data_IF_479705941158
#
_entry.id   IF_479705941158
#
_cell.length_a   1.000
_cell.length_b   1.000
_cell.length_c   1.000
_cell.angle_alpha   90.00
_cell.angle_beta   90.00
_cell.angle_gamma   90.00
#
_symmetry.space_group_name_H-M   'P 1'
#
loop_
_entity.id
_entity.type
_entity.pdbx_description
1 polymer ?
#
# COMPACT_ATOMS: atom_id res chain seq x y z
N UNK A 1 31.78 21.46 16.28
CA UNK A 1 31.05 22.20 14.72
C UNK A 1 31.15 21.19 13.83
N UNK A 2 30.28 21.39 12.43
CA UNK A 2 30.44 20.81 11.23
C UNK A 2 31.96 20.15 10.97
N UNK A 3 33.05 21.72 10.21
CA UNK A 3 33.77 21.78 9.95
C UNK A 3 35.45 20.88 10.99
N UNK A 4 34.75 21.11 12.72
CA UNK A 4 35.72 20.46 13.33
C UNK A 4 35.79 18.57 13.20
N UNK A 5 34.52 18.30 12.50
CA UNK A 5 33.81 16.72 13.25
C UNK A 5 34.83 16.07 11.18
N UNK A 6 34.50 17.05 10.65
CA UNK A 6 35.42 17.30 9.43
C UNK A 6 36.91 16.80 9.35
N UNK A 7 37.44 17.63 9.84
CA UNK A 7 39.26 17.74 10.02
C UNK A 7 39.29 16.38 10.71
N UNK A 8 38.40 16.04 11.97
CA UNK A 8 38.74 14.81 13.34
C UNK A 8 38.45 13.42 11.95
N UNK A 9 37.81 13.11 11.20
CA UNK A 9 37.14 12.25 10.52
C UNK A 9 37.91 12.21 9.12
N UNK A 10 38.83 13.02 9.31
CA UNK A 10 39.10 13.11 7.47
C UNK A 10 39.80 12.03 7.00
N UNK A 11 40.22 11.06 7.48
CA UNK A 11 40.07 9.82 7.03
C UNK A 11 39.14 8.70 6.84
N UNK A 12 37.91 8.95 7.07
CA UNK A 12 36.39 8.07 6.80
C UNK A 12 35.98 9.23 5.50
N UNK A 13 35.07 7.96 5.00
CA UNK A 13 34.20 8.24 3.90
C UNK A 13 33.24 9.31 4.96
N UNK A 14 32.97 10.43 4.43
CA UNK A 14 32.18 11.32 4.78
C UNK A 14 31.03 11.56 4.00
N UNK A 15 29.64 11.90 4.58
CA UNK A 15 28.65 12.29 3.52
C UNK A 15 27.97 13.67 4.46
N UNK A 16 27.76 14.80 3.60
CA UNK A 16 27.81 16.11 3.76
C UNK A 16 26.75 16.65 3.47
N UNK A 17 25.63 15.73 3.13
CA UNK A 17 24.56 16.64 3.02
C UNK A 17 23.79 17.17 4.08
N UNK A 18 23.72 16.88 5.02
CA UNK A 18 23.46 17.31 6.45
C UNK A 18 24.12 18.88 6.75
N UNK A 19 25.12 19.26 6.35
CA UNK A 19 25.87 20.45 6.51
C UNK A 19 25.74 21.67 7.13
N UNK A 20 24.40 22.35 6.40
CA UNK A 20 23.36 23.63 6.47
C UNK A 20 22.89 22.99 8.04
N UNK A 21 22.54 21.78 8.35
CA UNK A 21 21.91 21.46 9.77
C UNK A 21 22.54 20.93 10.74
N UNK A 22 24.11 21.39 10.61
CA UNK A 22 25.17 20.71 11.91
C UNK A 22 25.42 19.42 12.13
N UNK A 23 25.07 18.23 10.81
CA UNK A 23 25.35 17.32 10.96
C UNK A 23 26.45 16.86 9.82
N UNK A 24 27.02 15.96 10.08
CA UNK A 24 28.03 15.31 9.32
C UNK A 24 27.79 13.92 9.29
N UNK A 25 27.48 12.99 8.50
CA UNK A 25 27.74 11.82 8.48
C UNK A 25 29.04 10.98 8.61
N UNK A 26 29.49 10.42 8.86
CA UNK A 26 30.74 9.30 9.29
C UNK A 26 30.34 8.12 8.93
N UNK A 27 30.41 7.45 8.06
CA UNK A 27 30.83 6.10 7.82
C UNK A 27 31.83 5.00 8.39
N UNK A 28 31.53 4.11 9.16
CA UNK A 28 32.75 3.47 10.40
C UNK A 28 32.41 2.06 9.82
N UNK A 29 33.36 1.51 9.29
CA UNK A 29 32.94 0.14 9.30
C UNK A 29 31.54 -0.36 8.59
N UNK A 30 31.15 0.09 7.36
CA UNK A 30 30.15 0.28 6.58
C UNK A 30 28.73 0.98 7.04
N UNK A 31 28.76 1.16 8.66
CA UNK A 31 27.91 1.75 9.47
C UNK A 31 28.37 2.86 9.35
N UNK A 32 26.62 4.20 8.41
CA UNK A 32 26.73 5.79 9.00
C UNK A 32 25.96 5.97 10.24
N UNK A 33 27.03 6.45 10.68
CA UNK A 33 26.86 7.47 12.06
C UNK A 33 26.88 8.84 12.17
N UNK A 34 25.89 9.21 12.44
CA UNK A 34 25.49 11.05 12.57
C UNK A 34 25.68 11.67 13.61
N UNK A 35 26.56 12.58 13.07
CA UNK A 35 27.22 13.81 14.26
C UNK A 35 26.47 14.81 14.34
N UNK A 36 25.63 15.32 15.04
CA UNK A 36 25.29 16.74 14.83
C UNK A 36 25.68 17.38 16.07
N UNK A 37 25.83 18.61 15.66
CA UNK A 37 26.08 20.05 16.66
C UNK A 37 24.54 20.92 17.53
N UNK A 38 24.91 20.39 18.14
CA UNK A 38 23.79 21.05 18.83
C UNK A 38 23.30 22.41 18.74
N UNK A 39 21.90 22.53 18.09
CA UNK A 39 21.45 24.00 17.61
C UNK A 39 20.25 24.36 18.19
N UNK A 40 20.24 25.64 17.98
CA UNK A 40 18.70 26.40 18.02
C UNK A 40 18.37 26.65 16.40
N UNK A 41 16.76 26.25 16.27
CA UNK A 41 16.49 26.34 14.64
C UNK A 41 15.74 27.95 14.95
N UNK A 42 15.66 28.75 13.87
CA UNK A 42 14.94 30.19 14.40
C UNK A 42 13.73 30.04 13.18
N UNK A 43 13.38 30.61 13.18
CA UNK A 43 11.45 31.19 12.29
C UNK A 43 11.23 29.76 10.75
N UNK A 44 10.80 29.57 10.76
CA UNK A 44 10.14 28.36 9.63
C UNK A 44 9.22 29.12 8.66
N UNK A 45 9.83 29.77 7.57
CA UNK A 45 8.84 30.26 6.42
C UNK A 45 8.43 29.15 5.28
N UNK A 46 8.82 28.12 5.38
CA UNK A 46 8.20 27.09 4.55
C UNK A 46 7.91 26.25 5.27
N UNK A 47 7.25 26.03 6.55
CA UNK A 47 6.69 24.93 7.21
C UNK A 47 7.61 23.80 7.32
N UNK A 48 9.20 23.88 7.31
CA UNK A 48 9.81 22.59 6.90
C UNK A 48 10.98 22.67 7.42
N UNK A 49 12.02 23.54 7.09
CA UNK A 49 13.33 23.83 7.13
C UNK A 49 13.56 24.98 7.92
N UNK A 50 14.24 25.26 9.26
CA UNK A 50 14.41 26.42 9.88
C UNK A 50 15.08 27.70 8.74
N UNK A 51 14.79 28.69 8.99
CA UNK A 51 15.21 29.82 8.32
C UNK A 51 17.02 30.23 8.72
N UNK A 52 17.21 30.06 9.76
CA UNK A 52 18.21 30.16 9.83
C UNK A 52 18.57 29.36 11.37
N UNK A 53 20.13 28.40 11.30
CA UNK A 53 20.47 27.26 12.01
C UNK A 53 21.54 28.38 13.01
N UNK A 54 21.54 27.81 14.41
CA UNK A 54 22.38 29.01 15.14
C UNK A 54 22.56 27.57 16.05
N UNK A 55 24.39 27.62 16.14
CA UNK A 55 24.77 26.16 16.79
C UNK A 55 25.45 26.87 18.61
N UNK A 56 24.68 25.79 19.07
CA UNK A 56 24.56 26.05 20.72
C UNK A 56 25.28 25.23 21.63
N UNK A 57 26.27 25.53 22.57
CA UNK A 57 26.38 24.33 23.92
C UNK A 57 25.72 23.60 24.67
N UNK A 58 23.98 23.82 24.85
CA UNK A 58 23.18 23.72 25.26
C UNK A 58 22.62 22.38 24.92
N UNK A 59 22.42 21.39 25.98
CA UNK A 59 21.63 20.15 25.15
C UNK A 59 20.29 20.49 25.41
N UNK A 60 19.90 21.19 26.46
CA UNK A 60 18.36 21.96 26.62
C UNK A 60 18.07 21.83 25.46
N UNK A 61 18.42 23.44 25.18
CA UNK A 61 18.02 24.10 23.84
C UNK A 61 18.04 22.84 22.36
N UNK A 62 18.89 22.31 22.39
CA UNK A 62 19.07 21.36 21.37
C UNK A 62 17.68 20.05 21.43
N UNK A 63 17.36 19.81 22.70
CA UNK A 63 15.85 18.88 23.16
C UNK A 63 14.98 19.68 23.13
N UNK A 64 14.65 20.94 23.74
CA UNK A 64 13.36 21.82 23.17
C UNK A 64 13.19 21.79 21.95
N UNK A 65 14.06 21.98 20.90
CA UNK A 65 13.11 22.01 20.01
C UNK A 65 12.82 20.65 18.72
N UNK A 66 13.38 19.48 19.08
CA UNK A 66 12.56 18.27 19.17
C UNK A 66 11.04 18.27 18.67
N UNK A 67 10.79 17.03 18.26
CA UNK A 67 9.13 16.88 17.93
C UNK A 67 8.43 16.47 19.50
N UNK A 68 8.87 15.42 19.67
CA UNK A 68 7.98 14.46 20.71
C UNK A 68 9.17 14.55 22.07
N UNK A 69 8.68 14.20 22.81
CA UNK A 69 9.38 14.15 24.50
C UNK A 69 10.17 12.49 24.36
N UNK A 70 9.77 11.54 23.44
CA UNK A 70 10.31 10.71 23.43
C UNK A 70 11.29 10.27 22.79
N UNK A 71 11.51 11.25 21.85
CA UNK A 71 12.60 11.66 20.87
C UNK A 71 13.63 12.81 21.45
N UNK A 72 13.22 12.91 22.53
CA UNK A 72 14.42 14.23 23.15
C UNK A 72 15.11 13.66 24.51
N UNK A 73 15.42 12.83 24.06
CA UNK A 73 16.59 12.03 25.53
C UNK A 73 18.04 12.07 24.67
N UNK A 74 18.76 11.92 25.31
CA UNK A 74 20.19 11.90 25.54
C UNK A 74 20.98 11.33 26.31
N UNK A 75 22.45 10.66 25.94
CA UNK A 75 22.59 9.34 26.72
C UNK A 75 24.22 9.81 26.81
N UNK A 76 24.89 9.81 27.92
CA UNK A 76 26.06 10.09 27.83
C UNK A 76 26.65 8.75 28.69
N UNK A 77 27.76 8.27 28.67
CA UNK A 77 28.09 6.99 29.75
C UNK A 77 29.23 7.51 30.82
N UNK A 78 28.94 9.19 31.01
CA UNK A 78 29.00 9.51 32.42
C UNK A 78 27.78 10.22 33.44
N UNK A 79 26.87 10.82 32.23
CA UNK A 79 25.13 11.02 33.35
C UNK A 79 24.17 9.97 32.98
N UNK A 80 24.68 8.89 32.25
CA UNK A 80 23.39 8.05 32.14
C UNK A 80 22.27 8.95 30.81
N UNK A 81 21.40 8.26 31.08
CA UNK A 81 19.94 8.90 30.43
C UNK A 81 19.92 10.12 30.82
N UNK A 82 20.11 11.31 29.90
CA UNK A 82 19.01 13.08 30.86
C UNK A 82 18.14 13.14 29.85
N UNK A 83 16.89 13.13 30.49
CA UNK A 83 15.42 13.73 30.12
C UNK A 83 15.39 14.72 30.55
N UNK A 84 15.42 15.84 29.80
CA UNK A 84 14.53 17.33 30.30
C UNK A 84 13.30 17.60 30.23
N UNK A 85 12.65 17.15 29.04
CA UNK A 85 10.93 17.16 29.02
C UNK A 85 10.29 16.13 29.31
N UNK A 86 10.85 15.03 30.17
CA UNK A 86 9.78 14.17 30.85
C UNK A 86 9.56 12.76 29.48
N UNK A 87 10.41 12.87 28.42
CA UNK A 87 10.51 11.68 27.54
C UNK A 87 9.93 10.16 27.96
N UNK A 88 11.22 9.59 29.17
CA UNK A 88 11.01 9.21 29.94
C UNK A 88 9.60 8.13 30.11
N UNK A 89 9.13 8.98 31.03
CA UNK A 89 7.58 8.94 31.51
C UNK A 89 6.54 8.64 30.74
N UNK A 90 6.42 9.79 29.71
CA UNK A 90 6.21 9.33 28.37
C UNK A 90 6.01 7.73 27.61
N UNK A 91 7.07 7.33 27.62
CA UNK A 91 7.76 5.96 26.77
C UNK A 91 6.49 5.45 28.01
N UNK A 92 7.36 5.02 29.12
CA UNK A 92 6.28 4.25 30.51
C UNK A 92 4.78 4.08 30.54
N UNK A 93 4.59 5.44 29.99
CA UNK A 93 3.06 5.91 30.17
C UNK A 93 2.55 5.22 29.00
N UNK A 94 3.45 5.16 28.01
CA UNK A 94 2.55 4.87 26.62
C UNK A 94 2.04 5.92 25.45
N UNK A 95 2.70 7.18 25.41
CA UNK A 95 2.11 8.33 25.27
C UNK A 95 2.80 9.19 24.42
N UNK A 96 2.60 9.59 23.30
CA UNK A 96 3.24 10.67 22.40
C UNK A 96 2.57 12.02 22.58
N UNK A 97 3.61 12.73 23.34
CA UNK A 97 3.43 14.15 23.56
C UNK A 97 4.48 14.77 23.11
N UNK A 98 4.02 16.38 22.01
CA UNK A 98 5.05 16.89 21.71
C UNK A 98 5.97 17.71 22.91
N UNK A 99 6.81 18.03 22.88
CA UNK A 99 7.52 18.67 22.96
C UNK A 99 7.53 20.53 23.21
N UNK A 100 6.95 20.94 24.46
CA UNK A 100 6.61 22.53 24.54
C UNK A 100 5.33 22.43 23.93
N UNK A 101 4.59 23.68 23.32
CA UNK A 101 3.36 24.30 23.20
C UNK A 101 3.45 22.82 21.28
N UNK A 102 2.22 22.11 21.08
CA UNK A 102 1.89 21.48 19.93
C UNK A 102 1.74 22.27 18.62
N UNK A 103 1.17 23.58 19.02
CA UNK A 103 0.55 24.20 17.84
C UNK A 103 2.26 24.93 17.38
N UNK A 104 2.85 25.48 18.01
CA UNK A 104 4.27 25.74 17.60
C UNK A 104 4.84 24.60 16.48
N UNK A 105 4.99 23.43 17.27
CA UNK A 105 5.84 22.33 16.69
C UNK A 105 5.14 21.84 15.21
N UNK A 106 4.17 21.43 15.20
CA UNK A 106 3.42 22.08 13.97
C UNK A 106 3.32 23.10 12.91
N UNK A 107 2.92 24.35 13.33
CA UNK A 107 3.78 25.72 12.84
C UNK A 107 5.53 25.43 11.75
N UNK A 108 6.38 25.00 12.39
CA UNK A 108 7.07 24.15 12.42
C UNK A 108 7.15 23.50 11.23
N UNK A 109 6.39 22.28 11.41
CA UNK A 109 6.61 21.35 10.47
C UNK A 109 5.77 20.87 10.18
N UNK A 110 4.85 20.72 9.58
CA UNK A 110 3.40 20.17 9.39
C UNK A 110 3.45 18.99 9.45
N UNK A 111 4.12 17.83 8.70
CA UNK A 111 4.77 16.57 8.47
C UNK A 111 4.65 15.99 10.43
N UNK A 112 5.11 16.89 10.99
CA UNK A 112 5.42 15.96 12.98
C UNK A 112 3.97 15.89 12.95
N UNK A 113 2.64 16.58 12.76
CA UNK A 113 1.21 15.66 12.82
C UNK A 113 1.09 14.40 12.36
N UNK A 114 1.42 14.24 11.08
CA UNK A 114 1.57 12.29 10.63
C UNK A 114 2.45 11.62 11.37
N UNK A 115 3.82 12.32 11.45
CA UNK A 115 4.41 11.87 12.67
C UNK A 115 4.55 11.13 14.37
N UNK A 116 2.98 12.37 14.59
CA UNK A 116 2.79 11.49 15.68
C UNK A 116 1.56 10.17 15.47
N UNK A 117 1.43 10.70 14.61
CA UNK A 117 0.05 9.26 14.23
C UNK A 117 0.87 8.19 14.03
N UNK A 118 2.07 7.78 13.31
CA UNK A 118 2.65 7.12 12.97
C UNK A 118 3.27 6.41 14.34
N UNK A 119 4.14 7.35 15.16
CA UNK A 119 4.45 6.97 16.06
C UNK A 119 3.52 5.96 17.02
N UNK A 120 2.63 6.82 17.46
CA UNK A 120 1.04 5.72 17.90
C UNK A 120 0.73 4.92 17.39
N UNK A 121 0.77 4.44 16.13
CA UNK A 121 0.16 3.51 15.62
C UNK A 121 1.35 2.76 15.00
N UNK A 122 2.54 2.81 15.45
CA UNK A 122 3.99 1.34 15.62
C UNK A 122 3.90 1.16 16.92
N UNK A 123 3.89 1.66 17.72
CA UNK A 123 4.29 1.83 19.29
C UNK A 123 2.99 1.32 19.60
N UNK A 124 1.63 1.24 19.28
CA UNK A 124 0.63 0.95 20.18
C UNK A 124 0.18 2.15 21.26
N UNK A 125 0.95 3.54 21.24
CA UNK A 125 0.85 4.36 22.51
C UNK A 125 -0.45 5.33 22.38
N UNK A 126 -0.98 6.07 23.06
CA UNK A 126 -2.04 6.89 22.99
C UNK A 126 -1.45 8.23 22.64
N UNK A 127 -2.11 9.18 22.09
CA UNK A 127 -1.41 10.54 21.67
C UNK A 127 -2.11 11.41 22.93
N UNK A 128 -1.26 12.50 23.33
CA UNK A 128 -1.57 13.24 24.58
C UNK A 128 -2.52 14.01 23.76
N UNK A 129 -3.70 14.11 24.62
CA UNK A 129 -4.79 15.09 24.61
C UNK A 129 -4.72 16.50 24.36
N UNK A 130 -3.99 17.59 24.40
CA UNK A 130 -3.37 18.73 24.12
C UNK A 130 -2.78 18.58 22.60
N UNK A 131 -2.02 17.54 22.49
CA UNK A 131 -0.98 17.23 21.13
C UNK A 131 -2.23 16.99 20.10
N UNK A 132 -3.34 15.63 20.68
CA UNK A 132 -4.22 15.44 19.78
C UNK A 132 -5.17 16.62 19.35
N UNK A 133 -5.52 17.13 19.96
CA UNK A 133 -6.35 18.60 19.81
C UNK A 133 -5.13 19.43 18.74
N UNK A 134 -4.23 19.57 19.21
CA UNK A 134 -3.82 20.57 17.76
C UNK A 134 -3.35 19.66 16.76
N UNK A 135 -3.17 18.81 16.49
CA UNK A 135 -3.27 17.89 15.51
C UNK A 135 -4.64 18.46 14.26
N UNK A 136 -5.85 18.20 15.40
CA UNK A 136 -7.01 18.57 14.81
C UNK A 136 -7.33 20.10 13.98
N UNK A 137 -6.59 20.94 14.85
CA UNK A 137 -6.21 22.31 15.22
C UNK A 137 -6.14 23.03 13.30
N UNK A 138 -4.44 22.18 13.47
CA UNK A 138 -3.44 22.41 12.50
C UNK A 138 -3.48 21.62 11.01
N UNK A 139 -4.05 20.38 11.19
CA UNK A 139 -4.50 19.66 10.22
C UNK A 139 -4.22 19.80 8.24
N UNK A 140 -5.00 21.34 8.07
CA UNK A 140 -4.62 22.15 7.09
C UNK A 140 -3.54 22.23 6.88
N UNK A 141 -2.13 22.32 7.30
CA UNK A 141 -0.87 22.41 6.81
C UNK A 141 -0.11 21.01 6.29
N UNK A 142 -1.12 20.32 6.55
CA UNK A 142 -0.33 18.70 5.38
C UNK A 142 -0.54 19.10 4.14
N UNK A 143 -1.29 19.76 3.73
CA UNK A 143 -1.54 20.45 2.28
C UNK A 143 -0.31 21.24 1.67
N UNK A 144 0.88 22.03 2.69
CA UNK A 144 1.76 22.26 2.18
C UNK A 144 3.28 21.42 2.13
N UNK A 145 2.46 19.77 3.04
CA UNK A 145 3.51 19.10 2.79
C UNK A 145 4.05 18.09 1.56
N UNK A 146 5.22 18.19 0.91
CA UNK A 146 5.59 17.40 0.03
C UNK A 146 4.85 15.57 0.00
N UNK A 147 4.03 14.98 -1.40
CA UNK A 147 3.69 14.32 -1.02
C UNK A 147 4.58 13.12 -0.82
N UNK A 148 5.83 13.00 -0.67
CA UNK A 148 6.78 11.89 -0.87
C UNK A 148 6.91 11.82 0.39
N UNK A 149 7.01 12.65 1.46
CA UNK A 149 6.94 12.65 2.98
C UNK A 149 6.15 11.71 3.36
N UNK A 150 5.01 12.71 2.95
CA UNK A 150 3.46 12.23 3.29
C UNK A 150 3.25 10.48 3.03
N UNK A 151 3.61 10.02 2.41
CA UNK A 151 3.41 8.80 1.83
C UNK A 151 4.25 8.14 2.58
N UNK A 152 5.36 8.27 3.07
CA UNK A 152 6.26 7.84 3.73
C UNK A 152 5.62 6.94 5.10
N UNK A 153 5.45 8.53 5.70
CA UNK A 153 4.67 8.36 6.86
C UNK A 153 3.20 7.75 7.43
N UNK A 154 2.19 8.14 6.72
CA UNK A 154 1.25 7.13 6.01
C UNK A 154 1.00 5.86 5.79
N UNK A 155 2.34 5.22 5.26
CA UNK A 155 2.72 3.69 4.87
C UNK A 155 2.69 3.18 6.40
N UNK A 156 3.70 3.68 6.93
CA UNK A 156 4.43 3.38 8.31
C UNK A 156 3.61 3.22 9.18
N UNK A 157 2.58 4.48 9.39
CA UNK A 157 1.45 4.62 10.39
C UNK A 157 0.30 3.35 10.07
N UNK A 158 -0.22 3.21 8.53
CA UNK A 158 -0.50 1.95 8.24
C UNK A 158 -0.51 0.42 8.50
N UNK A 159 1.07 0.37 8.93
CA UNK A 159 1.85 -0.87 8.93
C UNK A 159 1.96 -0.82 10.76
N UNK A 160 0.88 -0.38 11.51
CA UNK A 160 1.39 0.12 12.99
C UNK A 160 0.49 -0.76 13.48
N UNK A 161 0.75 -1.47 14.85
CA UNK A 161 -0.14 -2.05 15.23
C UNK A 161 -1.14 -1.49 16.08
N UNK A 162 -1.29 -0.46 16.23
CA UNK A 162 -2.39 0.79 16.60
C UNK A 162 -3.00 1.26 15.81
N UNK A 163 -3.05 0.66 14.36
CA UNK A 163 -3.35 1.71 13.28
C UNK A 163 -4.95 2.21 13.31
N UNK A 164 -5.70 1.07 14.00
CA UNK A 164 -7.05 0.92 14.30
C UNK A 164 -7.69 2.50 14.99
N UNK A 165 -7.08 2.68 16.07
CA UNK A 165 -7.43 3.91 17.13
C UNK A 165 -6.93 5.44 16.06
N UNK A 166 -6.26 4.74 15.73
CA UNK A 166 -5.39 6.04 14.45
C UNK A 166 -6.45 6.42 13.64
N UNK A 167 -7.18 5.15 12.83
CA UNK A 167 -7.76 6.04 11.66
C UNK A 167 -9.12 6.21 12.02
N UNK A 168 -9.67 5.43 13.62
CA UNK A 168 -11.14 6.30 14.34
C UNK A 168 -10.82 7.75 14.82
N UNK A 169 -10.30 8.07 15.05
CA UNK A 169 -9.80 9.13 15.93
C UNK A 169 -9.37 10.75 15.34
N UNK A 170 -8.52 9.93 13.84
CA UNK A 170 -7.84 11.11 13.19
C UNK A 170 -8.16 10.98 11.75
N UNK A 171 -9.17 10.24 11.49
CA UNK A 171 -9.71 10.50 9.92
C UNK A 171 -9.70 11.28 9.09
N UNK A 172 -10.53 12.38 9.95
CA UNK A 172 -10.43 14.01 8.85
C UNK A 172 -9.36 14.22 8.56
N UNK A 173 -7.92 14.17 9.52
CA UNK A 173 -6.65 14.46 9.61
C UNK A 173 -6.01 13.74 7.92
N UNK A 174 -6.49 12.34 8.23
CA UNK A 174 -6.03 11.35 6.95
C UNK A 174 -6.60 11.93 6.01
N UNK A 175 -7.91 12.54 5.80
CA UNK A 175 -8.73 12.62 5.02
C UNK A 175 -8.11 14.16 4.07
N UNK A 176 -7.12 15.08 4.82
CA UNK A 176 -6.72 15.99 4.10
C UNK A 176 -5.73 15.88 2.78
N UNK A 177 -4.60 14.87 2.92
CA UNK A 177 -3.83 14.57 1.88
C UNK A 177 -4.74 13.31 0.89
N UNK A 178 -5.61 12.94 1.42
CA UNK A 178 -6.68 11.83 0.56
C UNK A 178 -7.99 12.33 0.80
N UNK A 179 -8.20 13.41 0.18
CA UNK A 179 -10.07 13.79 0.43
C UNK A 179 -10.58 12.85 -0.02
N UNK A 180 -10.31 11.60 -1.37
CA UNK A 180 -11.36 10.78 -1.53
C UNK A 180 -12.19 9.59 -0.33
N UNK A 181 -11.00 9.61 0.68
CA UNK A 181 -12.06 8.95 1.84
C UNK A 181 -13.34 9.75 2.24
N UNK A 182 -13.09 11.36 2.22
CA UNK A 182 -14.44 11.95 3.15
C UNK A 182 -16.02 11.28 2.69
N UNK A 183 -16.12 11.07 1.63
CA UNK A 183 -17.09 10.49 0.90
C UNK A 183 -17.46 8.62 1.53
N UNK A 184 -16.49 7.89 2.30
CA UNK A 184 -16.70 6.86 3.01
C UNK A 184 -17.44 7.04 4.50
N UNK A 185 -17.05 8.25 4.89
CA UNK A 185 -17.65 8.79 6.26
C UNK A 185 -18.88 8.43 6.85
N UNK A 186 -19.48 7.78 7.85
CA UNK A 186 -20.98 8.08 7.79
C UNK A 186 -21.87 7.13 6.48
N UNK A 187 -20.86 6.77 5.38
CA UNK A 187 -21.47 6.07 4.24
C UNK A 187 -22.43 4.96 4.65
N UNK A 188 -23.68 5.11 5.02
CA UNK A 188 -24.75 3.64 5.33
C UNK A 188 -24.57 3.09 4.17
N UNK A 189 -24.27 1.76 4.14
CA UNK A 189 -24.47 0.57 3.55
C UNK A 189 -25.75 0.13 2.73
N UNK A 190 -26.89 -0.19 3.60
CA UNK A 190 -28.10 -0.36 3.66
C UNK A 190 -28.32 -1.93 2.92
N UNK A 191 -27.01 -2.51 3.15
CA UNK A 191 -27.21 -4.30 3.31
C UNK A 191 -26.93 -5.01 4.25
N UNK A 192 -27.25 -5.99 3.91
CA UNK A 192 -27.45 -7.20 5.37
C UNK A 192 -26.23 -8.01 5.52
N UNK A 193 -25.24 -7.93 4.62
CA UNK A 193 -24.23 -8.69 4.78
C UNK A 193 -23.00 -7.08 5.45
N UNK A 194 -23.08 -6.28 5.68
CA UNK A 194 -22.51 -4.96 6.26
C UNK A 194 -23.32 -4.22 7.83
N UNK A 195 -22.22 -4.69 8.66
CA UNK A 195 -22.75 -4.15 10.19
C UNK A 195 -22.72 -2.70 10.29
N UNK A 196 -21.31 -2.17 9.55
CA UNK A 196 -20.64 -0.96 9.65
C UNK A 196 -20.77 -0.09 8.24
N UNK A 197 -20.83 1.37 8.63
CA UNK A 197 -20.34 2.28 7.57
C UNK A 197 -19.03 1.90 6.50
N UNK A 198 -19.44 2.96 5.62
CA UNK A 198 -18.04 2.27 4.44
C UNK A 198 -16.95 2.10 4.74
N UNK A 199 -16.57 3.53 6.00
CA UNK A 199 -15.45 3.69 6.75
C UNK A 199 -14.78 2.95 7.91
N UNK A 200 -16.29 2.55 8.81
CA UNK A 200 -15.84 1.54 9.45
C UNK A 200 -15.77 0.41 8.95
N UNK A 201 -16.12 -0.02 8.15
CA UNK A 201 -15.88 -1.70 7.58
C UNK A 201 -14.09 -1.11 6.79
N UNK A 202 -14.08 -0.65 6.50
CA UNK A 202 -12.59 -0.24 5.77
C UNK A 202 -11.80 0.06 6.73
N UNK A 203 -11.54 0.06 8.30
CA UNK A 203 -10.86 -0.15 9.09
C UNK A 203 -10.78 -1.14 10.08
N UNK A 204 -12.22 -2.05 9.28
CA UNK A 204 -12.04 -3.44 10.35
C UNK A 204 -11.62 -4.28 9.21
N UNK A 205 -11.28 -4.18 7.74
CA UNK A 205 -10.36 -4.78 6.95
C UNK A 205 -9.08 -4.55 7.38
N UNK A 206 -8.25 -2.75 7.29
CA UNK A 206 -7.25 -3.06 7.78
C UNK A 206 -6.54 -3.87 9.36
N UNK A 207 -7.71 -3.64 10.42
CA UNK A 207 -7.76 -4.76 11.32
C UNK A 207 -7.15 -6.23 11.00
N UNK A 208 -7.74 -6.67 10.16
CA UNK A 208 -7.61 -7.86 10.04
C UNK A 208 -6.75 -8.42 8.88
N UNK A 209 -5.72 -7.44 8.35
CA UNK A 209 -5.19 -7.84 7.21
C UNK A 209 -3.83 -7.67 7.95
N UNK A 210 -2.62 -8.40 7.09
CA UNK A 210 -1.34 -8.13 7.60
C UNK A 210 -0.59 -7.23 7.30
N UNK A 211 0.40 -6.50 7.95
CA UNK A 211 0.56 -5.38 8.22
C UNK A 211 1.65 -4.96 6.78
N UNK A 212 1.53 -5.53 5.90
CA UNK A 212 2.66 -5.16 4.66
C UNK A 212 1.65 -3.66 3.95
N UNK A 213 2.84 -2.93 3.45
CA UNK A 213 2.28 -2.17 2.60
C UNK A 213 1.56 -2.03 1.51
N UNK A 214 1.71 -2.92 0.28
CA UNK A 214 0.95 -3.29 -0.20
C UNK A 214 -0.41 -3.29 0.18
N UNK A 215 -0.77 -4.49 1.05
CA UNK A 215 -2.01 -4.81 1.90
C UNK A 215 -2.85 -3.73 2.36
N UNK A 216 -2.21 -3.40 3.27
CA UNK A 216 -2.74 -2.50 3.84
C UNK A 216 -3.15 -0.85 3.04
N UNK A 217 -2.32 -0.18 2.03
CA UNK A 217 -3.08 0.66 1.06
C UNK A 217 -4.22 0.48 0.36
N UNK A 218 -4.02 -1.48 -0.21
CA UNK A 218 -4.74 -1.90 -0.95
C UNK A 218 -6.56 -2.09 0.15
N UNK A 219 -6.06 -2.42 0.85
CA UNK A 219 -7.62 -2.14 2.39
C UNK A 219 -8.10 -0.58 2.33
N UNK A 220 -7.40 0.11 2.55
CA UNK A 220 -7.36 1.43 3.01
C UNK A 220 -8.34 1.59 1.31
N UNK A 221 -7.71 1.55 -0.13
CA UNK A 221 -8.32 2.12 -1.31
C UNK A 221 -9.70 1.06 -1.80
N UNK A 222 -9.59 0.05 -1.34
CA UNK A 222 -10.65 -0.84 -2.19
C UNK A 222 -11.76 -0.63 -2.26
N UNK A 223 -12.56 0.23 -1.42
CA UNK A 223 -14.03 0.78 -1.44
C UNK A 223 -14.13 2.14 -1.55
N UNK A 224 -12.95 3.13 -1.79
CA UNK A 224 -13.22 4.12 -2.24
C UNK A 224 -14.14 4.87 -3.26
N UNK A 225 -15.09 3.92 -4.07
CA UNK A 225 -15.77 3.64 -5.36
C UNK A 225 -17.27 3.91 -4.74
N UNK A 226 -16.88 3.20 -3.77
CA UNK A 226 -18.64 3.00 -3.00
C UNK A 226 -19.61 4.06 -3.37
N UNK A 227 -19.44 4.82 -2.92
CA UNK A 227 -20.07 5.83 -2.72
C UNK A 227 -20.77 6.82 -3.91
N UNK A 228 -20.05 6.02 -4.95
CA UNK A 228 -20.63 6.92 -6.33
C UNK A 228 -21.03 6.09 -7.06
N UNK A 229 -21.03 4.66 -6.55
CA UNK A 229 -22.03 3.73 -7.34
C UNK A 229 -22.82 2.50 -6.45
N UNK A 230 -23.43 3.89 -5.50
CA UNK A 230 -23.94 3.10 -4.30
C UNK A 230 -26.40 3.37 -5.30
N UNK A 231 -26.62 2.25 -5.17
CA UNK A 231 -28.19 2.50 -5.47
C UNK A 231 -28.97 1.10 -4.72
N UNK A 232 -29.86 1.83 -4.49
CA UNK A 232 -31.02 0.89 -3.48
C UNK A 232 -31.71 -0.08 -4.60
N UNK A 233 -31.86 -1.12 -4.41
CA UNK A 233 -33.23 -2.28 -5.38
C UNK A 233 -34.29 -2.05 -4.60
N UNK A 234 -35.54 -2.45 -5.20
CA UNK A 234 -36.73 -2.85 -5.13
C UNK A 234 -37.13 -3.34 -3.79
N UNK A 235 -35.91 -4.15 -3.71
CA UNK A 235 -35.86 -5.12 -1.49
C UNK A 235 -35.45 -3.95 -0.79
N UNK A 236 -35.38 -2.91 -1.23
CA UNK A 236 -34.50 -2.09 -0.26
C UNK A 236 -33.04 -2.14 -0.15
N UNK A 237 -32.48 -2.76 -0.69
CA UNK A 237 -30.59 -2.91 -0.42
C UNK A 237 -30.24 -2.70 -1.23
N UNK A 238 -29.16 -2.04 -0.86
CA UNK A 238 -28.01 -1.24 -1.19
C UNK A 238 -27.21 -2.15 -2.04
N UNK A 239 -26.79 -1.92 -3.25
CA UNK A 239 -25.84 -2.52 -3.72
C UNK A 239 -24.95 -1.15 -4.56
N UNK A 240 -23.72 -1.75 -5.15
CA UNK A 240 -22.38 -1.06 -5.34
C UNK A 240 -22.07 -1.76 -6.83
N UNK A 241 -22.20 -2.05 -7.64
CA UNK A 241 -22.07 -2.34 -8.58
C UNK A 241 -20.94 -1.40 -9.50
N UNK A 242 -19.86 -2.04 -10.23
CA UNK A 242 -18.99 -1.32 -10.68
C UNK A 242 -18.04 -0.68 -9.91
N UNK A 243 -18.39 -0.51 -8.16
CA UNK A 243 -17.50 -0.18 -7.34
C UNK A 243 -16.04 -0.50 -7.53
N UNK A 244 -15.71 -1.53 -7.76
CA UNK A 244 -14.05 -2.10 -7.56
C UNK A 244 -13.26 -1.14 -9.00
N UNK A 245 -13.91 -1.40 -10.06
CA UNK A 245 -13.35 -0.66 -11.23
C UNK A 245 -13.23 1.11 -10.80
N UNK A 246 -14.20 1.90 -10.40
CA UNK A 246 -14.46 3.19 -9.81
C UNK A 246 -13.22 3.20 -8.41
N UNK A 247 -13.31 2.38 -7.64
CA UNK A 247 -12.05 2.05 -6.50
C UNK A 247 -10.49 2.54 -7.40
N UNK A 248 -10.23 1.26 -8.32
CA UNK A 248 -8.91 1.48 -9.05
C UNK A 248 -9.19 2.35 -9.56
N UNK A 249 -9.76 3.24 -10.41
CA UNK A 249 -9.61 4.71 -10.38
C UNK A 249 -9.12 5.75 -9.76
N UNK A 250 -9.77 6.09 -8.85
CA UNK A 250 -9.68 6.54 -7.47
C UNK A 250 -8.12 6.56 -7.24
N UNK A 251 -7.89 5.06 -6.66
CA UNK A 251 -6.60 4.43 -5.97
C UNK A 251 -5.37 4.71 -6.96
N UNK A 252 -5.78 5.03 -8.40
CA UNK A 252 -4.46 5.51 -8.91
C UNK A 252 -4.17 6.65 -9.20
N UNK A 253 -5.21 7.76 -9.10
CA UNK A 253 -5.15 9.05 -8.76
C UNK A 253 -4.45 9.48 -7.48
N UNK A 254 -4.86 8.83 -6.46
CA UNK A 254 -3.99 8.91 -5.20
C UNK A 254 -2.77 8.21 -4.95
N UNK A 255 -2.41 7.05 -5.54
CA UNK A 255 -1.19 6.92 -5.85
C UNK A 255 -0.26 7.39 -6.49
N UNK A 256 -0.94 8.12 -7.71
CA UNK A 256 0.02 8.97 -8.51
C UNK A 256 0.50 10.02 -8.12
N UNK A 257 -0.55 10.55 -6.86
CA UNK A 257 0.00 12.15 -6.28
C UNK A 257 0.18 11.93 -5.14
N UNK A 258 0.47 10.58 -4.61
CA UNK A 258 1.63 10.07 -3.63
C UNK A 258 2.74 9.96 -3.96
N UNK A 259 2.93 10.00 -4.97
CA UNK A 259 4.12 9.84 -5.81
C UNK A 259 4.91 8.38 -6.00
N UNK A 260 3.97 6.90 -5.47
CA UNK A 260 3.99 5.81 -5.36
C UNK A 260 5.40 5.35 -6.83
N UNK A 261 6.17 4.62 -6.57
CA UNK A 261 6.82 4.17 -7.79
C UNK A 261 5.75 3.03 -8.19
N UNK A 262 6.16 2.64 -9.22
CA UNK A 262 5.51 1.91 -10.85
C UNK A 262 4.95 0.84 -10.59
N UNK A 263 5.75 -0.22 -9.42
CA UNK A 263 5.88 -1.62 -9.19
C UNK A 263 5.05 -1.70 -7.64
N UNK A 264 4.97 -0.83 -7.12
CA UNK A 264 4.08 -0.77 -5.54
C UNK A 264 2.90 -0.10 -6.30
N UNK A 265 3.09 0.72 -6.96
CA UNK A 265 1.63 1.08 -7.57
C UNK A 265 0.62 0.17 -8.17
N UNK A 266 1.56 -0.71 -9.13
CA UNK A 266 0.77 -1.78 -9.55
C UNK A 266 0.45 -2.69 -8.45
N UNK A 267 1.03 -3.04 -7.92
CA UNK A 267 0.81 -3.96 -6.96
C UNK A 267 -0.76 -3.67 -6.69
N UNK A 268 -0.81 -2.68 -5.15
CA UNK A 268 -1.82 -1.91 -5.04
C UNK A 268 -2.92 -2.11 -6.05
N UNK A 269 -2.96 -1.53 -7.28
CA UNK A 269 -4.19 -1.37 -8.12
C UNK A 269 -4.32 -2.54 -8.34
N UNK A 270 -3.90 -3.66 -8.95
CA UNK A 270 -4.14 -5.15 -8.98
C UNK A 270 -5.34 -6.06 -7.66
N UNK A 271 -4.55 -5.50 -7.07
CA UNK A 271 -5.18 -6.10 -5.45
C UNK A 271 -6.46 -5.28 -5.33
N UNK A 272 -6.72 -3.97 -5.48
CA UNK A 272 -8.19 -2.97 -5.24
C UNK A 272 -8.88 -3.49 -6.44
N UNK A 273 -8.51 -3.57 -7.47
CA UNK A 273 -9.08 -3.95 -8.63
C UNK A 273 -9.88 -5.52 -8.85
N UNK A 274 -9.37 -6.18 -8.12
CA UNK A 274 -9.84 -7.89 -8.00
C UNK A 274 -10.56 -8.04 -6.34
N UNK A 275 -10.46 -7.45 -6.24
CA UNK A 275 -10.82 -7.35 -4.43
C UNK A 275 -12.38 -8.05 -4.50
N UNK A 276 -13.44 -7.76 -5.76
CA UNK A 276 -14.52 -8.04 -5.85
C UNK A 276 -14.91 -9.09 -6.60
N UNK A 277 -13.88 -9.88 -7.04
CA UNK A 277 -13.61 -11.01 -7.74
C UNK A 277 -14.36 -12.10 -6.72
N UNK A 278 -15.42 -12.79 -7.24
CA UNK A 278 -15.57 -14.19 -6.33
C UNK A 278 -14.34 -14.84 -6.35
N UNK A 279 -13.81 -15.55 -5.32
CA UNK A 279 -13.33 -16.16 -4.92
C UNK A 279 -13.50 -17.69 -4.43
N UNK A 280 -13.59 -18.85 -4.89
CA UNK A 280 -14.39 -20.00 -4.75
C UNK A 280 -13.22 -21.19 -4.56
N UNK A 281 -13.37 -22.14 -3.50
CA UNK A 281 -12.53 -23.65 -3.77
C UNK A 281 -12.58 -24.12 -4.94
N UNK A 282 -12.50 -23.88 -6.41
CA UNK A 282 -12.28 -24.44 -7.68
C UNK A 282 -10.80 -24.18 -7.91
N UNK A 283 -10.67 -25.75 -8.72
CA UNK A 283 -9.00 -25.66 -8.90
C UNK A 283 -8.63 -24.77 -9.98
N UNK A 284 -9.08 -25.08 -11.19
CA UNK A 284 -9.65 -24.28 -12.22
C UNK A 284 -9.27 -22.83 -12.12
N UNK A 285 -10.23 -22.12 -11.47
CA UNK A 285 -10.13 -20.91 -10.94
C UNK A 285 -9.01 -20.80 -10.22
N UNK A 286 -8.38 -21.30 -9.60
CA UNK A 286 -7.08 -21.24 -8.58
C UNK A 286 -5.94 -21.28 -9.89
N UNK A 287 -5.89 -22.28 -10.59
CA UNK A 287 -4.65 -22.16 -11.63
C UNK A 287 -4.94 -20.85 -12.55
N UNK A 288 -6.27 -20.75 -12.63
CA UNK A 288 -6.34 -19.17 -13.85
C UNK A 288 -5.95 -17.72 -12.91
N UNK A 289 -5.94 -18.20 -11.72
CA UNK A 289 -5.10 -16.63 -10.46
C UNK A 289 -3.78 -16.97 -10.64
N UNK A 290 -3.12 -18.23 -10.40
CA UNK A 290 -2.14 -17.95 -10.60
C UNK A 290 -1.04 -18.30 -11.83
N UNK A 291 -2.00 -18.26 -12.98
CA UNK A 291 -1.37 -18.45 -14.50
C UNK A 291 -1.44 -16.70 -14.26
N UNK A 292 -2.70 -16.06 -13.92
CA UNK A 292 -2.59 -14.48 -14.41
C UNK A 292 -1.72 -13.30 -13.42
N UNK A 293 -1.76 -13.92 -12.13
CA UNK A 293 -1.33 -12.64 -11.03
C UNK A 293 0.11 -13.43 -10.53
N UNK A 294 0.43 -14.51 -10.67
CA UNK A 294 1.52 -15.38 -10.19
C UNK A 294 1.11 -15.95 -8.45
N UNK A 295 1.80 -16.37 -7.90
CA UNK A 295 1.93 -17.02 -6.48
C UNK A 295 1.48 -16.16 -5.91
N UNK A 296 2.49 -15.13 -4.95
CA UNK A 296 2.22 -13.76 -4.25
C UNK A 296 1.35 -12.90 -4.46
N UNK A 297 0.85 -12.21 -5.60
CA UNK A 297 -0.39 -11.57 -5.80
C UNK A 297 -1.73 -12.72 -5.76
N UNK A 298 -1.90 -13.92 -6.04
CA UNK A 298 -2.82 -14.63 -5.67
C UNK A 298 -3.26 -15.10 -4.18
N UNK A 299 -2.03 -15.18 -3.51
CA UNK A 299 -2.10 -15.38 -2.01
C UNK A 299 -2.82 -13.59 -1.47
N UNK A 300 -2.42 -12.62 -1.91
CA UNK A 300 -2.35 -11.19 -1.50
C UNK A 300 -3.63 -10.90 -1.78
N UNK A 301 -4.54 -11.23 -2.88
CA UNK A 301 -6.10 -11.41 -3.10
C UNK A 301 -6.88 -12.20 -1.96
N UNK A 302 -6.36 -13.59 -1.96
CA UNK A 302 -7.22 -14.28 -0.84
C UNK A 302 -6.90 -13.94 0.23
N UNK A 303 -5.86 -13.41 0.49
CA UNK A 303 -5.32 -12.36 2.12
C UNK A 303 -6.92 -11.49 2.73
N UNK A 304 -6.46 -10.67 1.21
CA UNK A 304 -7.50 -8.98 1.16
C UNK A 304 -9.31 -9.99 1.27
N UNK A 305 -9.55 -10.74 0.36
CA UNK A 305 -10.90 -10.76 0.75
C UNK A 305 -11.39 -11.94 1.91
N UNK A 306 -10.21 -12.14 2.20
CA UNK A 306 -10.70 -13.29 3.95
C UNK A 306 -10.52 -11.84 4.82
N UNK A 307 -9.48 -10.57 4.62
CA UNK A 307 -9.78 -9.80 5.82
C UNK A 307 -11.00 -8.83 5.44
N UNK A 308 -11.58 -8.49 4.60
CA UNK A 308 -13.17 -8.09 3.83
C UNK A 308 -14.35 -8.31 4.79
N UNK A 309 -14.12 -10.09 4.08
CA UNK A 309 -15.23 -11.11 4.98
C UNK A 309 -14.91 -10.83 6.32
N UNK A 310 -14.09 -10.82 7.06
CA UNK A 310 -14.24 -10.21 8.49
C UNK A 310 -14.51 -9.02 8.70
N UNK A 311 -14.15 -7.98 8.03
CA UNK A 311 -14.72 -6.67 7.46
C UNK A 311 -16.19 -6.41 7.75
N UNK A 312 -17.17 -7.36 7.38
CA UNK A 312 -18.16 -7.30 7.14
C UNK A 312 -19.42 -8.20 8.39
N UNK A 313 -20.52 -8.13 7.76
CA UNK A 313 -21.59 -8.91 8.85
C UNK A 313 -21.15 -10.29 9.65
N UNK A 314 -21.48 -10.77 10.61
CA UNK A 314 -21.48 -12.43 10.94
C UNK A 314 -21.57 -13.30 10.21
N UNK A 315 -22.68 -13.13 9.19
CA UNK A 315 -23.75 -14.03 7.82
C UNK A 315 -22.54 -14.07 7.37
N UNK A 316 -21.37 -13.26 6.68
CA UNK A 316 -20.30 -13.51 5.63
C UNK A 316 -19.64 -14.80 6.41
N UNK A 317 -18.99 -14.95 7.82
CA UNK A 317 -18.04 -15.68 8.43
C UNK A 317 -18.11 -17.09 7.67
N UNK A 318 -19.21 -17.94 7.39
CA UNK A 318 -18.43 -19.08 6.32
C UNK A 318 -17.77 -19.29 5.31
N UNK A 319 -17.80 -17.83 4.83
CA UNK A 319 -17.05 -18.19 3.84
C UNK A 319 -15.44 -18.08 3.82
N UNK A 320 -14.89 -17.90 5.04
CA UNK A 320 -13.86 -18.05 5.40
C UNK A 320 -13.25 -19.29 5.10
N UNK A 321 -13.81 -20.48 5.63
CA UNK A 321 -13.17 -21.49 4.72
C UNK A 321 -12.61 -22.04 3.47
N UNK A 322 -13.73 -21.36 2.61
CA UNK A 322 -13.18 -20.66 1.34
C UNK A 322 -11.62 -20.62 0.64
N UNK A 323 -11.25 -19.21 1.63
CA UNK A 323 -10.30 -18.76 1.87
C UNK A 323 -9.01 -19.74 1.89
N UNK A 324 -9.51 -20.30 3.44
CA UNK A 324 -7.96 -21.71 3.74
C UNK A 324 -8.27 -22.76 2.52
N UNK A 325 -8.95 -23.36 2.27
CA UNK A 325 -8.93 -24.11 1.33
C UNK A 325 -8.68 -23.87 -0.12
N UNK A 326 -8.86 -22.27 -0.80
CA UNK A 326 -8.08 -21.93 -1.92
C UNK A 326 -6.72 -22.22 -1.60
N UNK A 327 -6.29 -21.01 -0.56
CA UNK A 327 -4.44 -21.59 -0.02
C UNK A 327 -4.00 -22.48 -0.41
N UNK A 328 -4.89 -23.59 0.22
CA UNK A 328 -4.54 -25.06 0.35
C UNK A 328 -4.26 -25.63 -1.47
N UNK A 329 -5.33 -25.30 -2.11
CA UNK A 329 -4.84 -25.71 -3.13
C UNK A 329 -3.86 -25.12 -4.33
N UNK A 330 -3.59 -23.43 -3.58
CA UNK A 330 -2.34 -22.96 -4.42
C UNK A 330 -1.12 -24.21 -4.00
N UNK A 331 -1.12 -24.42 -2.88
CA UNK A 331 0.57 -25.24 -1.98
C UNK A 331 0.26 -26.65 -2.91
N UNK A 332 -1.10 -27.36 -3.07
CA UNK A 332 -1.04 -28.52 -3.60
C UNK A 332 -1.04 -28.09 -5.36
N UNK A 333 -1.22 -27.34 -5.88
CA UNK A 333 -1.17 -26.67 -7.55
C UNK A 333 0.66 -26.83 -7.62
N UNK A 334 1.13 -26.03 -6.78
CA UNK A 334 2.75 -25.91 -7.13
C UNK A 334 3.31 -26.84 -6.43
N UNK A 335 3.00 -28.12 -5.61
CA UNK A 335 3.92 -29.18 -5.56
C UNK A 335 3.93 -29.55 -6.75
N UNK A 336 2.43 -30.18 -7.54
CA UNK A 336 2.14 -31.03 -8.79
C UNK A 336 2.35 -30.36 -10.38
N UNK A 337 2.10 -29.09 -10.27
CA UNK A 337 2.22 -28.65 -11.67
C UNK A 337 3.16 -27.83 -11.61
N UNK A 338 3.95 -27.83 -12.94
CA UNK A 338 4.97 -26.87 -13.05
C UNK A 338 4.43 -25.85 -14.26
N UNK A 339 3.45 -25.48 -14.71
CA UNK A 339 2.79 -25.14 -16.01
C UNK A 339 1.46 -24.09 -15.92
N UNK A 340 1.85 -22.87 -15.25
CA UNK A 340 1.24 -21.44 -14.66
C UNK A 340 1.32 -20.47 -16.07
N UNK A 341 2.58 -20.16 -16.37
CA UNK A 341 2.76 -19.49 -18.05
C UNK A 341 3.42 -20.12 -18.97
N UNK A 342 3.23 -19.03 -19.98
CA UNK A 342 3.85 -19.26 -21.47
C UNK A 342 5.49 -19.79 -21.20
N UNK A 343 6.04 -19.76 -20.55
CA UNK A 343 7.24 -20.57 -20.17
C UNK A 343 7.45 -21.46 -20.02
N UNK A 344 6.28 -22.08 -19.36
CA UNK A 344 6.02 -23.98 -18.75
C UNK A 344 5.57 -24.38 -19.87
N UNK A 345 4.94 -24.10 -21.28
CA UNK A 345 4.60 -25.12 -22.17
C UNK A 345 5.50 -25.63 -22.58
N UNK A 346 5.10 -27.08 -23.04
CA UNK A 346 6.00 -27.80 -23.86
C UNK A 346 6.17 -27.17 -25.32
N UNK A 347 5.57 -26.08 -25.86
CA UNK A 347 5.81 -25.65 -27.23
C UNK A 347 6.13 -24.05 -26.97
N UNK A 348 6.73 -23.38 -28.12
CA UNK A 348 7.26 -21.86 -27.65
C UNK A 348 6.89 -21.42 -29.31
N UNK A 349 7.41 -19.87 -29.43
CA UNK A 349 7.06 -19.30 -30.72
C UNK A 349 7.92 -19.88 -31.49
N UNK A 350 8.95 -20.39 -31.78
CA UNK A 350 9.47 -21.28 -32.68
C UNK A 350 8.36 -22.63 -33.27
N UNK A 351 7.99 -23.11 -32.54
CA UNK A 351 6.64 -24.36 -33.00
C UNK A 351 6.05 -23.86 -33.52
N UNK A 352 5.38 -22.39 -33.16
CA UNK A 352 4.16 -21.53 -33.71
C UNK A 352 4.43 -21.24 -35.13
N UNK A 353 6.00 -20.47 -35.32
CA UNK A 353 6.13 -20.05 -36.58
C UNK A 353 6.43 -21.22 -37.79
N UNK A 354 6.92 -22.30 -36.89
CA UNK A 354 7.39 -23.40 -38.09
C UNK A 354 5.95 -24.34 -38.81
N UNK A 355 4.30 -23.84 -37.98
CA UNK A 355 3.32 -24.19 -38.31
C UNK A 355 2.67 -22.86 -39.26
N UNK A 356 3.64 -21.79 -39.50
CA UNK A 356 3.00 -20.62 -40.39
C UNK A 356 2.52 -19.63 -39.83
N UNK A 357 1.95 -19.54 -38.21
CA UNK A 357 2.06 -18.82 -37.51
C UNK A 357 2.93 -17.09 -37.49
N UNK A 358 2.38 -16.08 -37.62
CA UNK A 358 3.51 -14.38 -37.62
C UNK A 358 2.61 -13.87 -36.73
N UNK A 359 3.65 -13.03 -36.35
CA UNK A 359 3.21 -11.59 -35.33
C UNK A 359 2.54 -11.97 -34.32
N UNK A 360 1.71 -11.64 -34.15
CA UNK A 360 0.68 -11.56 -32.71
C UNK A 360 0.36 -13.12 -32.64
N UNK A 361 -0.11 -13.12 -33.83
CA UNK A 361 -1.33 -14.84 -33.53
C UNK A 361 0.06 -15.70 -32.87
N UNK A 362 1.13 -15.64 -32.72
CA UNK A 362 1.93 -16.50 -31.65
C UNK A 362 2.00 -16.52 -30.60
N UNK A 363 1.28 -15.31 -30.04
CA UNK A 363 1.32 -14.99 -28.88
C UNK A 363 -0.18 -15.31 -28.69
N UNK A 364 -1.14 -15.11 -29.23
CA UNK A 364 -2.53 -15.46 -29.14
C UNK A 364 -2.56 -16.89 -29.33
N UNK A 365 -2.14 -17.77 -29.69
CA UNK A 365 -2.02 -19.10 -29.99
C UNK A 365 -1.73 -19.66 -28.47
N UNK A 366 -0.49 -19.29 -28.53
CA UNK A 366 0.17 -19.84 -27.08
C UNK A 366 -0.49 -19.25 -26.04
N UNK A 367 -0.99 -18.26 -25.57
CA UNK A 367 -1.88 -17.72 -24.66
C UNK A 367 -3.34 -19.09 -24.81
N UNK A 368 -3.91 -19.35 -25.96
CA UNK A 368 -4.82 -20.43 -26.29
C UNK A 368 -4.36 -21.97 -25.69
N UNK A 369 -3.25 -22.03 -25.71
CA UNK A 369 -2.43 -23.36 -25.33
C UNK A 369 -2.27 -23.49 -23.74
N UNK A 370 -1.94 -22.65 -23.20
CA UNK A 370 -2.05 -22.08 -22.13
C UNK A 370 -3.08 -22.51 -21.10
N UNK A 371 -4.05 -21.65 -21.61
CA UNK A 371 -5.47 -21.49 -21.05
C UNK A 371 -6.34 -23.05 -21.35
N UNK A 372 -6.16 -23.65 -22.47
CA UNK A 372 -6.06 -25.26 -22.76
C UNK A 372 -5.79 -26.12 -21.52
N UNK A 373 -4.31 -26.02 -21.34
CA UNK A 373 -3.80 -26.77 -19.90
C UNK A 373 -4.20 -26.51 -18.98
N UNK A 374 -4.41 -24.76 -18.83
CA UNK A 374 -4.91 -24.92 -17.09
C UNK A 374 -6.65 -25.44 -17.03
N UNK A 375 -7.30 -25.20 -18.27
CA UNK A 375 -8.90 -26.31 -17.70
C UNK A 375 -8.81 -27.58 -18.26
N UNK A 376 -7.66 -27.97 -18.14
CA UNK A 376 -7.42 -29.38 -18.48
C UNK A 376 -7.93 -30.10 -19.87
N UNK A 377 -7.98 -29.15 -20.67
CA UNK A 377 -8.57 -29.83 -22.13
C UNK A 377 -7.38 -30.55 -22.89
N UNK A 378 -6.25 -30.03 -22.80
CA UNK A 378 -4.93 -31.06 -23.33
C UNK A 378 -3.69 -31.00 -21.93
N UNK A 379 -3.18 -32.07 -22.22
CA UNK A 379 -2.09 -32.32 -21.81
C UNK A 379 -1.08 -31.37 -21.86
N UNK A 380 0.29 -31.28 -21.37
CA UNK A 380 1.05 -29.75 -21.58
C UNK A 380 1.96 -30.70 -21.86
N UNK A 381 1.91 -31.85 -23.18
CA UNK A 381 2.85 -32.22 -24.34
C UNK A 381 3.35 -31.59 -25.34
N UNK A 382 3.94 -31.50 -25.76
CA UNK A 382 4.55 -30.81 -27.63
C UNK A 382 3.18 -31.36 -28.60
N UNK A 383 2.82 -32.56 -28.92
CA UNK A 383 2.28 -33.04 -29.81
C UNK A 383 0.90 -32.48 -29.67
N UNK A 384 0.43 -32.39 -28.41
CA UNK A 384 -1.25 -32.57 -28.21
C UNK A 384 -1.03 -30.61 -28.64
N UNK A 385 -0.53 -29.85 -28.31
CA UNK A 385 -0.53 -28.56 -27.97
C UNK A 385 -0.08 -28.41 -28.96
N UNK A 386 0.72 -28.88 -30.19
CA UNK A 386 0.58 -28.28 -31.66
C UNK A 386 -0.22 -28.76 -32.35
N UNK A 387 -0.97 -30.09 -32.26
CA UNK A 387 -2.33 -30.13 -32.38
C UNK A 387 -3.56 -28.88 -32.94
N UNK A 388 -3.47 -28.96 -31.31
CA UNK A 388 -4.44 -27.89 -30.94
C UNK A 388 -4.18 -26.38 -31.57
N UNK A 389 -3.01 -26.17 -31.43
CA UNK A 389 -2.67 -24.59 -32.33
C UNK A 389 -2.89 -25.01 -33.96
N UNK A 390 -2.57 -25.93 -34.55
CA UNK A 390 -3.24 -26.24 -35.87
C UNK A 390 -4.47 -26.37 -36.14
N UNK A 391 -5.61 -26.48 -35.01
CA UNK A 391 -6.55 -26.49 -35.26
C UNK A 391 -7.44 -25.09 -35.08
N UNK A 392 -6.90 -24.40 -34.21
CA UNK A 392 -6.96 -23.13 -34.28
C UNK A 392 -6.48 -22.01 -35.17
N UNK A 393 -5.34 -22.55 -35.84
CA UNK A 393 -5.65 -21.43 -37.11
C UNK A 393 -6.31 -21.83 -38.07
N UNK A 394 -7.06 -23.28 -38.00
CA UNK A 394 -7.53 -23.36 -39.19
C UNK A 394 -8.88 -23.33 -39.15
N UNK A 395 -9.74 -22.73 -37.92
CA UNK A 395 -10.86 -22.14 -37.43
C UNK A 395 -10.27 -20.73 -37.90
N UNK A 396 -9.59 -19.91 -37.35
CA UNK A 396 -9.55 -18.68 -37.52
C UNK A 396 -9.21 -18.03 -39.14
N UNK A 397 -9.19 -19.06 -39.57
CA UNK A 397 -8.82 -19.24 -41.68
C UNK A 397 -10.03 -19.26 -42.35
N UNK A 398 -11.04 -20.11 -41.55
CA UNK A 398 -12.36 -20.20 -41.71
C UNK A 398 -13.25 -19.46 -41.51
N UNK A 399 -12.88 -18.46 -40.35
CA UNK A 399 -14.14 -17.49 -39.59
C UNK A 399 -14.03 -16.36 -40.86
N UNK A 400 -11.98 -15.99 -41.35
CA UNK A 400 -11.91 -14.92 -42.09
C UNK A 400 -12.49 -15.13 -43.57
N UNK A 401 -12.29 -16.58 -43.94
CA UNK A 401 -12.81 -16.88 -45.29
C UNK A 401 -14.54 -16.75 -45.27
N UNK A 402 -14.98 -17.17 -44.01
CA UNK A 402 -17.08 -16.43 -43.73
C UNK A 402 -17.32 -15.16 -44.08
N UNK A 403 -16.40 -13.98 -43.10
CA UNK A 403 -16.51 -13.23 -42.84
C UNK A 403 -16.12 -12.53 -44.66
N UNK A 404 -15.04 -12.69 -45.28
CA UNK A 404 -14.70 -11.56 -46.47
C UNK A 404 -16.50 -12.45 -47.24
N UNK A 405 -16.66 -13.75 -47.41
CA UNK A 405 -17.90 -13.98 -48.56
C UNK A 405 -19.09 -12.86 -47.85
N UNK A 406 -18.81 -12.75 -46.28
CA UNK A 406 -20.64 -12.25 -46.29
C UNK A 406 -20.52 -10.74 -46.43
N UNK A 407 -19.24 -9.66 -46.54
CA UNK A 407 -18.68 -8.88 -47.16
C UNK A 407 -18.65 -9.16 -48.36
N UNK A 408 -17.95 -9.40 -49.67
CA UNK A 408 -18.67 -9.95 -50.42
C UNK A 408 -20.42 -9.68 -50.96
N UNK A 409 -20.92 -10.34 -50.85
CA UNK A 409 -22.50 -10.20 -50.50
C UNK A 409 -23.04 -9.47 -50.29
N UNK A 410 -22.37 -8.43 -49.16
CA UNK A 410 -23.37 -7.24 -48.86
C UNK A 410 -22.81 -5.76 -49.79
N UNK A 411 -21.82 -5.96 -50.98
CA UNK A 411 -21.15 -5.44 -51.90
C UNK A 411 -21.71 -5.69 -53.37
N UNK A 412 -22.43 -6.77 -53.21
CA UNK A 412 -22.99 -7.16 -54.56
C UNK A 412 -24.68 -7.22 -54.06
#
# INVERSE_FOLDING_TARGET
>A
LPAQVESVFSGYHLIETGLKHGTVTVVIDHEPIEITTYRIDGDYSDHRHPDSVHFTRSLKEDLERRDFTMNALAYSPQKGIVDLVGGRKDIEDGIVRCVGDPNHRFQEDGLRMLRALRFASVYGMAIEAETASAIHRNKELLQGIAAERIQVELTKMLCGKGVTKILEEFADVIAIPIPELLPMFHFEQHNPHHDKDVWGHTIAVIDNIAPKPVLRWAALLHDTGKSQCFSIGEDGIGHFFGHAEKSTAMAEEILNRMRFDNAGKERILRLVRYHDMPITADRKLIKRLLSKHGEEASRQLIELHRADTLGQSSICIPRLATFETANAMIDELLQEEKCFSLKDLAVNGNDMMSIGLKGKAIGNTLQACLDAVIDERVPNNHASLLALAREQMLADTDQILSDFANDYKRMS
#
